data_IF_265910310718
#
_entry.id   IF_265910310718
#
_cell.length_a   1.000
_cell.length_b   1.000
_cell.length_c   1.000
_cell.angle_alpha   90.00
_cell.angle_beta   90.00
_cell.angle_gamma   90.00
#
_symmetry.space_group_name_H-M   'P 1'
#
loop_
_entity.id
_entity.type
_entity.pdbx_description
1 polymer ?
#
# COMPACT_ATOMS: atom_id res chain seq x y z
N UNK A 1 -2.72 9.04 15.30
CA UNK A 1 -1.46 8.28 14.79
C UNK A 1 -1.59 8.24 13.29
N UNK A 2 -0.10 9.00 12.90
CA UNK A 2 -0.25 8.24 11.40
C UNK A 2 0.35 6.99 11.41
N UNK A 3 0.51 6.50 10.62
CA UNK A 3 0.98 4.65 10.58
C UNK A 3 2.00 5.07 9.10
N UNK A 4 3.26 5.12 8.94
CA UNK A 4 4.54 4.95 8.21
C UNK A 4 4.93 4.09 8.01
N UNK A 5 5.01 3.20 7.02
CA UNK A 5 5.20 2.01 6.83
C UNK A 5 6.20 2.24 5.48
N UNK A 6 7.82 1.05 5.31
CA UNK A 6 7.98 1.52 4.01
C UNK A 6 7.87 0.21 3.55
N UNK A 7 7.48 0.14 1.91
CA UNK A 7 7.83 -1.56 1.43
C UNK A 7 8.84 -1.89 0.37
N UNK A 8 9.49 -2.45 0.12
CA UNK A 8 10.32 -2.56 -1.32
C UNK A 8 9.46 -2.95 -2.09
N UNK A 9 9.41 -3.57 -3.56
CA UNK A 9 8.95 -3.97 -4.37
C UNK A 9 9.85 -4.66 -4.97
N UNK A 10 9.35 -6.24 -5.11
CA UNK A 10 9.56 -7.62 -5.60
C UNK A 10 9.64 -7.60 -6.98
N UNK A 11 10.65 -6.80 -7.92
CA UNK A 11 10.56 -7.32 -9.42
C UNK A 11 11.81 -6.33 -10.02
N UNK A 12 12.26 -6.50 -11.14
CA UNK A 12 12.95 -6.52 -12.25
C UNK A 12 13.03 -5.02 -12.69
N UNK A 13 11.66 -4.86 -12.79
CA UNK A 13 10.72 -3.48 -13.18
C UNK A 13 9.63 -2.65 -12.15
N UNK A 14 10.38 -1.55 -11.61
CA UNK A 14 9.37 -1.48 -10.44
C UNK A 14 8.55 -0.35 -10.86
N UNK A 15 8.25 -0.12 -12.26
CA UNK A 15 6.93 0.40 -12.85
C UNK A 15 6.27 -0.49 -13.41
N UNK A 16 6.20 -1.96 -13.56
CA UNK A 16 5.09 -2.44 -13.74
C UNK A 16 5.10 -3.11 -13.17
N UNK A 17 5.57 -3.54 -11.61
CA UNK A 17 5.58 -4.53 -10.27
C UNK A 17 4.64 -2.80 -9.42
N UNK A 18 4.54 -1.90 -10.10
CA UNK A 18 3.89 -0.92 -9.27
C UNK A 18 1.97 -1.07 -9.85
N UNK A 19 2.20 -0.97 -10.89
CA UNK A 19 0.89 -1.09 -12.10
C UNK A 19 0.33 -2.26 -11.91
N UNK A 20 0.73 -3.28 -11.75
CA UNK A 20 -0.07 -4.55 -11.20
C UNK A 20 -0.21 -4.60 -9.99
N UNK A 21 0.65 -3.95 -8.49
CA UNK A 21 0.05 -4.33 -7.60
C UNK A 21 -1.08 -3.01 -7.57
N UNK A 22 -1.14 -1.82 -8.16
CA UNK A 22 -2.38 -1.34 -7.79
C UNK A 22 -3.73 -2.01 -8.63
N UNK A 23 -3.59 -2.70 -9.34
CA UNK A 23 -4.49 -3.43 -10.48
C UNK A 23 -5.12 -4.60 -9.08
N UNK A 24 -4.25 -5.26 -8.70
CA UNK A 24 -4.59 -6.40 -7.44
C UNK A 24 -5.09 -5.68 -6.45
N UNK A 25 -4.66 -4.39 -5.98
CA UNK A 25 -5.21 -3.80 -4.98
C UNK A 25 -6.36 -3.58 -4.84
N UNK A 26 -7.09 -2.87 -6.07
CA UNK A 26 -8.18 -2.57 -6.57
C UNK A 26 -8.81 -2.96 -6.57
N UNK A 27 -8.88 -4.70 -7.24
CA UNK A 27 -9.52 -5.86 -7.04
C UNK A 27 -9.58 -6.12 -5.07
N UNK A 28 -8.86 -5.92 -4.68
CA UNK A 28 -8.83 -6.58 -3.07
C UNK A 28 -9.27 -5.23 -2.53
N UNK A 29 -9.55 -4.39 -3.08
CA UNK A 29 -11.06 -2.77 -2.67
C UNK A 29 -10.01 -2.23 -2.14
N UNK A 30 -8.72 -1.50 -2.53
CA UNK A 30 -8.25 -0.69 -2.47
C UNK A 30 -7.90 0.20 -3.61
N UNK A 31 -8.63 1.30 -3.58
CA UNK A 31 -9.11 2.43 -4.80
C UNK A 31 -7.00 3.33 -4.64
N UNK A 32 -6.51 3.07 -5.37
CA UNK A 32 -5.04 3.87 -5.16
C UNK A 32 -5.88 5.25 -6.46
N UNK A 33 -5.62 6.21 -6.09
CA UNK A 33 -5.80 7.72 -6.40
C UNK A 33 -4.73 8.75 -6.84
N UNK A 34 -3.86 8.81 -8.15
CA UNK A 34 -2.50 9.25 -8.36
C UNK A 34 -1.43 8.86 -9.03
N UNK A 35 -0.55 8.92 -8.94
CA UNK A 35 0.38 8.50 -10.09
C UNK A 35 1.15 7.42 -9.59
N UNK A 36 2.29 6.34 -10.13
CA UNK A 36 2.65 5.48 -9.93
C UNK A 36 3.94 5.63 -8.92
N UNK A 37 4.35 7.33 -9.12
CA UNK A 37 4.89 7.44 -7.97
C UNK A 37 4.91 8.63 -6.94
N UNK A 38 3.36 8.85 -6.71
CA UNK A 38 2.51 9.19 -5.51
C UNK A 38 1.49 9.43 -5.87
N UNK A 39 0.97 9.05 -4.96
CA UNK A 39 -0.71 9.32 -4.46
C UNK A 39 -1.32 9.06 -3.23
N UNK A 40 -2.50 8.83 -2.89
CA UNK A 40 -3.49 8.58 -1.86
C UNK A 40 -4.18 6.82 -2.65
N UNK A 41 -4.00 6.55 -1.19
CA UNK A 41 -4.80 4.90 -1.67
C UNK A 41 -5.93 4.84 0.13
N UNK A 42 -6.99 4.41 -0.78
CA UNK A 42 -8.11 4.26 0.23
C UNK A 42 -8.63 2.31 0.15
N UNK A 43 -8.59 2.00 0.86
CA UNK A 43 -8.92 0.60 1.55
C UNK A 43 -10.70 0.48 2.04
N UNK A 44 -11.37 0.42 1.35
CA UNK A 44 -12.95 0.28 1.46
C UNK A 44 -13.57 -0.69 2.48
N UNK A 45 -13.43 -1.93 1.80
CA UNK A 45 -13.58 -3.38 1.94
C UNK A 45 -13.93 -3.87 3.76
N UNK A 46 -12.65 -3.58 4.11
CA UNK A 46 -12.72 -3.78 5.75
C UNK A 46 -12.19 -3.07 6.65
N UNK A 47 -11.10 -2.62 6.30
CA UNK A 47 -10.49 -1.48 7.58
C UNK A 47 -10.82 -0.28 7.15
N UNK A 48 -11.85 0.08 6.20
CA UNK A 48 -11.99 1.84 5.74
C UNK A 48 -10.85 2.60 6.07
N UNK A 49 -9.26 2.29 5.77
CA UNK A 49 -8.45 2.69 5.65
C UNK A 49 -7.98 4.16 4.41
N UNK A 50 -7.30 5.37 5.03
CA UNK A 50 -7.14 6.24 3.79
C UNK A 50 -5.86 6.34 4.39
N UNK A 51 -4.97 6.53 3.22
CA UNK A 51 -3.07 6.85 3.30
C UNK A 51 -2.67 7.29 1.85
N UNK A 52 -1.74 7.66 2.09
CA UNK A 52 -0.63 8.43 1.26
C UNK A 52 0.21 7.38 0.93
N UNK A 53 0.49 7.48 -0.21
CA UNK A 53 2.28 6.42 -1.04
C UNK A 53 2.77 7.50 -1.55
N UNK A 54 4.28 7.19 -1.44
CA UNK A 54 5.52 7.62 -2.59
C UNK A 54 6.68 6.47 -2.58
N UNK A 55 6.76 6.59 -3.80
CA UNK A 55 7.72 5.32 -4.30
C UNK A 55 8.91 6.44 -5.09
N UNK A 56 10.30 6.05 -4.67
CA UNK A 56 11.52 6.40 -4.81
C UNK A 56 12.16 5.06 -4.86
N UNK A 57 12.28 5.27 -6.46
CA UNK A 57 12.73 3.93 -7.35
C UNK A 57 11.91 2.20 -6.81
N UNK A 58 12.63 1.57 -6.40
CA UNK A 58 11.96 0.44 -5.74
C UNK A 58 11.45 0.28 -4.54
N UNK A 59 11.73 1.59 -3.34
CA UNK A 59 11.42 1.74 -2.35
C UNK A 59 9.66 2.47 -2.63
N UNK A 60 8.78 2.01 -2.09
CA UNK A 60 7.51 2.46 -1.45
C UNK A 60 6.98 3.03 -0.31
N UNK A 61 7.43 4.30 -0.16
CA UNK A 61 6.58 4.44 1.54
C UNK A 61 4.92 4.80 1.12
N UNK A 62 4.38 3.89 2.21
CA UNK A 62 2.88 3.91 2.79
C UNK A 62 2.71 4.75 4.21
N UNK A 63 2.00 5.59 4.01
CA UNK A 63 1.69 6.75 5.46
C UNK A 63 0.33 6.46 5.45
N UNK A 64 -0.64 5.55 6.17
CA UNK A 64 -1.83 5.54 6.38
C UNK A 64 -2.32 6.87 7.92
N UNK A 65 -2.89 7.71 6.79
CA UNK A 65 -3.13 8.87 7.82
C UNK A 65 -4.68 8.84 8.44
N UNK A 66 -5.50 7.77 7.85
CA UNK A 66 -6.81 7.77 8.69
C UNK A 66 -7.10 5.88 8.38
N UNK A 67 -7.29 5.72 9.86
CA UNK A 67 -7.82 4.30 9.98
C UNK A 67 -8.72 4.32 11.42
N UNK A 68 -9.57 3.38 11.34
CA UNK A 68 -10.26 2.66 12.60
C UNK A 68 -9.30 2.89 13.97
N UNK A 69 -10.03 2.94 14.99
CA UNK A 69 -9.14 3.17 16.33
C UNK A 69 -9.36 1.61 16.40
N UNK A 70 -9.70 0.77 15.80
CA UNK A 70 -9.55 -0.69 16.41
C UNK A 70 -8.29 -1.36 15.54
N UNK A 71 -8.09 -0.42 14.18
CA UNK A 71 -6.97 -0.86 13.48
C UNK A 71 -5.67 -0.64 13.99
N UNK A 72 -4.40 -1.29 14.36
CA UNK A 72 -3.13 -1.20 14.20
C UNK A 72 -2.41 -0.74 13.14
N UNK A 73 -1.23 -0.65 12.89
CA UNK A 73 -0.41 -0.37 12.19
C UNK A 73 0.08 -1.77 11.89
N UNK A 74 0.50 -2.17 12.60
CA UNK A 74 0.69 -4.11 12.37
C UNK A 74 -0.08 -4.75 11.77
N UNK A 75 -1.62 -4.75 11.86
CA UNK A 75 -2.28 -5.43 10.90
C UNK A 75 -3.00 -5.02 9.63
N UNK A 76 -2.46 -3.78 9.18
CA UNK A 76 -2.28 -2.92 7.91
C UNK A 76 -0.96 -3.28 6.81
N UNK A 77 -0.34 -3.53 8.34
CA UNK A 77 1.37 -4.01 7.08
C UNK A 77 0.70 -5.58 7.09
N UNK A 78 0.56 -6.31 8.32
CA UNK A 78 0.39 -7.74 7.63
C UNK A 78 -1.27 -8.02 6.90
N UNK A 79 -1.80 -7.28 6.69
CA UNK A 79 -2.97 -7.62 5.28
C UNK A 79 -2.30 -7.15 4.10
N UNK A 80 -1.39 -5.87 4.16
CA UNK A 80 -0.85 -5.62 3.00
C UNK A 80 0.35 -6.48 2.69
N UNK A 81 1.26 -6.99 3.73
CA UNK A 81 2.16 -8.35 3.24
C UNK A 81 1.44 -9.54 3.07
N UNK A 82 0.15 -9.60 3.12
CA UNK A 82 -0.51 -11.36 3.37
C UNK A 82 -1.20 -11.14 1.53
N UNK A 83 -1.76 -9.67 1.25
CA UNK A 83 -2.40 -9.78 -0.20
C UNK A 83 -1.08 -9.42 -1.23
N UNK A 84 -0.15 -8.78 -0.82
CA UNK A 84 1.04 -8.13 -1.82
C UNK A 84 2.31 -8.50 -1.40
N UNK A 85 2.21 -9.58 -0.66
CA UNK A 85 3.44 -10.13 -0.65
C UNK A 85 4.51 -10.71 -1.49
N UNK A 86 4.06 -11.02 -2.99
CA UNK A 86 4.26 -11.58 -3.77
C UNK A 86 4.90 -10.52 -4.61
N UNK A 87 4.44 -8.92 -4.34
CA UNK A 87 4.81 -7.54 -5.54
C UNK A 87 5.89 -6.98 -4.29
N UNK A 88 5.46 -6.90 -3.19
CA UNK A 88 6.08 -5.85 -2.41
C UNK A 88 6.45 -6.60 -0.54
N UNK A 89 7.79 -6.36 -0.23
CA UNK A 89 7.66 -6.49 1.48
C UNK A 89 8.09 -5.60 1.76
N UNK A 90 6.49 -5.32 2.88
CA UNK A 90 6.68 -3.97 3.92
C UNK A 90 7.40 -4.51 5.06
N UNK A 91 8.47 -3.58 6.23
CA UNK A 91 8.68 -3.01 6.92
C UNK A 91 8.24 -2.03 7.88
#
# INVERSE_FOLDING_TARGET
>A
MACKMTCILKGDSPKETMESLIKMAESQGFAFKGTTTKGTFEYTKTLKAKGEYHRTGKTVTLKVTKYPFFVTCGMMISELNKRLGSYLSCE
#
